data_IF_713410950943
#
_entry.id   IF_713410950943
#
_cell.length_a   1.000
_cell.length_b   1.000
_cell.length_c   1.000
_cell.angle_alpha   90.00
_cell.angle_beta   90.00
_cell.angle_gamma   90.00
#
_symmetry.space_group_name_H-M   'P 1'
#
loop_
_entity.id
_entity.type
_entity.pdbx_description
1 polymer ?
#
# COMPACT_ATOMS: atom_id res chain seq x y z
N UNK A 1 6.12 -20.29 12.27
CA UNK A 1 5.93 -19.36 11.70
C UNK A 1 4.90 -17.79 13.10
N UNK A 2 3.55 -18.19 13.87
CA UNK A 2 2.72 -17.88 14.64
C UNK A 2 3.73 -17.41 15.78
N UNK A 3 4.69 -18.34 16.37
CA UNK A 3 5.61 -18.40 17.71
C UNK A 3 6.27 -17.01 17.44
N UNK A 4 6.73 -16.87 15.94
CA UNK A 4 8.42 -16.12 15.70
C UNK A 4 7.24 -14.22 15.88
N UNK A 5 6.09 -14.08 14.79
CA UNK A 5 5.35 -13.35 14.96
C UNK A 5 4.69 -12.36 16.41
N UNK A 6 4.41 -13.83 17.39
CA UNK A 6 3.98 -13.64 18.52
C UNK A 6 5.28 -13.16 19.68
N UNK A 7 6.63 -13.44 19.28
CA UNK A 7 8.06 -12.80 20.11
C UNK A 7 7.97 -11.33 19.17
N UNK A 8 8.07 -10.89 18.21
CA UNK A 8 8.13 -9.87 17.77
C UNK A 8 7.35 -8.78 17.50
N UNK A 9 5.96 -9.03 17.94
CA UNK A 9 4.70 -8.23 17.98
C UNK A 9 5.00 -6.56 18.28
N UNK A 10 5.59 -6.60 19.86
CA UNK A 10 5.80 -4.92 19.74
C UNK A 10 6.23 -4.16 18.20
N UNK A 11 7.54 -4.87 17.99
CA UNK A 11 8.05 -4.29 16.62
C UNK A 11 7.29 -4.04 15.60
N UNK A 12 6.27 -5.07 15.27
CA UNK A 12 5.10 -4.96 14.14
C UNK A 12 4.11 -4.22 14.53
N UNK A 13 4.09 -4.31 15.95
CA UNK A 13 2.99 -2.92 15.82
C UNK A 13 3.64 -1.25 16.06
N UNK A 14 4.89 -1.26 16.57
CA UNK A 14 5.37 0.30 16.14
C UNK A 14 5.78 0.52 14.88
N UNK A 15 6.78 -0.99 13.97
CA UNK A 15 6.68 -0.32 12.47
C UNK A 15 5.92 -0.20 11.77
N UNK A 16 4.13 -0.57 11.89
CA UNK A 16 3.24 -0.65 11.03
C UNK A 16 2.70 0.76 10.64
N UNK A 17 2.95 1.75 11.55
CA UNK A 17 2.48 2.99 11.75
C UNK A 17 3.71 3.84 10.42
N UNK A 18 4.87 3.21 10.38
CA UNK A 18 5.85 3.77 9.55
C UNK A 18 5.80 4.45 8.29
N UNK A 19 4.61 3.94 7.36
CA UNK A 19 4.35 4.40 6.11
C UNK A 19 3.45 5.44 6.25
N UNK A 20 2.74 5.54 7.03
CA UNK A 20 2.19 7.03 7.14
C UNK A 20 2.93 8.16 7.74
N UNK A 21 3.98 7.55 8.46
CA UNK A 21 4.80 8.75 8.75
C UNK A 21 5.87 9.23 8.29
N UNK A 22 6.23 8.34 7.28
CA UNK A 22 6.99 9.13 5.99
C UNK A 22 6.14 9.26 4.74
N UNK A 23 4.72 9.61 5.02
CA UNK A 23 4.16 9.89 4.05
C UNK A 23 4.55 11.73 3.46
N UNK A 24 5.23 12.39 4.17
CA UNK A 24 5.26 13.43 3.62
C UNK A 24 6.90 14.31 3.56
N UNK A 25 7.72 13.23 3.79
CA UNK A 25 9.08 13.19 3.38
C UNK A 25 9.55 12.26 2.45
N UNK A 26 9.11 10.97 1.64
CA UNK A 26 9.19 10.29 0.52
C UNK A 26 8.63 10.29 -0.36
N UNK A 27 8.94 10.73 -1.69
CA UNK A 27 8.34 11.03 -2.70
C UNK A 27 7.61 9.59 -3.31
N UNK A 28 6.58 10.18 -3.42
CA UNK A 28 4.97 8.56 -3.92
C UNK A 28 4.64 7.90 -2.77
N UNK A 29 5.87 8.25 -1.58
CA UNK A 29 4.75 7.23 -0.71
C UNK A 29 3.33 7.65 -0.29
N UNK A 30 2.28 8.60 -0.57
CA UNK A 30 1.33 9.39 -0.45
C UNK A 30 0.37 8.39 -1.13
N UNK A 31 1.00 7.71 -3.03
CA UNK A 31 0.10 7.17 -3.90
C UNK A 31 0.32 5.35 -3.38
N UNK A 32 1.02 5.28 -2.48
CA UNK A 32 1.15 3.88 -2.10
C UNK A 32 0.22 3.54 -0.86
N UNK A 33 -0.86 4.66 -0.30
CA UNK A 33 -1.81 4.30 0.87
C UNK A 33 -3.03 4.30 -0.16
N UNK A 34 -3.22 4.29 -0.80
CA UNK A 34 -4.38 4.33 -1.94
C UNK A 34 -4.84 3.70 -2.89
N UNK A 35 -6.09 3.77 -3.98
CA UNK A 35 -6.24 3.94 -5.03
C UNK A 35 -7.93 4.36 -5.26
N UNK A 36 -7.36 5.39 -6.12
CA UNK A 36 -9.04 5.65 -6.94
C UNK A 36 -9.92 4.58 -7.91
N UNK A 37 -10.41 3.99 -7.19
CA UNK A 37 -10.96 3.15 -8.63
C UNK A 37 -12.10 3.82 -9.35
N UNK A 38 -12.76 4.74 -8.49
CA UNK A 38 -13.91 5.16 -9.32
C UNK A 38 -13.74 5.93 -10.48
N UNK A 39 -12.05 6.01 -10.70
CA UNK A 39 -11.68 6.70 -12.12
C UNK A 39 -11.34 5.65 -13.12
N UNK A 40 -11.64 4.81 -12.77
CA UNK A 40 -12.04 3.59 -13.99
C UNK A 40 -12.85 2.68 -14.18
N UNK A 41 -12.80 2.03 -15.31
CA UNK A 41 -14.01 1.00 -15.31
C UNK A 41 -13.49 -0.21 -14.69
N UNK A 42 -14.09 -0.91 -13.82
CA UNK A 42 -13.76 -2.03 -12.87
C UNK A 42 -13.27 -3.18 -13.91
N UNK A 43 -14.16 -3.24 -15.00
CA UNK A 43 -13.63 -4.28 -15.78
C UNK A 43 -12.35 -4.17 -16.58
N UNK A 44 -11.63 -2.86 -16.38
CA UNK A 44 -10.90 -2.40 -17.23
C UNK A 44 -9.18 -2.39 -15.98
N UNK A 45 -9.49 -2.78 -14.89
CA UNK A 45 -8.62 -2.67 -14.06
C UNK A 45 -8.18 -4.37 -13.80
N UNK A 46 -6.67 -4.50 -14.62
CA UNK A 46 -5.89 -5.61 -14.17
C UNK A 46 -4.84 -5.49 -13.49
N UNK A 47 -5.24 -6.39 -12.33
CA UNK A 47 -4.15 -6.78 -10.98
C UNK A 47 -2.91 -7.18 -11.55
N UNK A 48 -2.44 -6.26 -12.62
CA UNK A 48 -0.67 -7.33 -13.13
C UNK A 48 0.20 -6.76 -12.64
N UNK A 49 1.24 -7.10 -12.63
CA UNK A 49 2.56 -6.19 -12.04
C UNK A 49 2.87 -4.93 -12.30
N UNK A 50 3.54 -4.12 -11.99
CA UNK A 50 4.01 -2.50 -11.93
C UNK A 50 4.55 -2.59 -13.53
N UNK A 51 5.49 -3.45 -13.89
CA UNK A 51 5.81 -3.36 -15.68
C UNK A 51 4.75 -3.65 -16.36
N UNK A 52 3.74 -4.40 -16.12
CA UNK A 52 2.57 -4.69 -17.10
C UNK A 52 1.70 -3.84 -16.90
N UNK A 53 0.94 -3.08 -15.83
CA UNK A 53 0.34 -1.59 -16.33
C UNK A 53 0.80 -1.08 -16.43
N UNK A 54 2.22 -0.28 -16.39
CA UNK A 54 2.72 0.93 -17.33
C UNK A 54 2.73 0.41 -18.41
N UNK A 55 2.71 -0.73 -19.35
CA UNK A 55 2.46 -0.66 -20.71
C UNK A 55 1.53 -0.30 -21.15
N UNK A 56 0.34 -0.18 -20.49
CA UNK A 56 -0.77 0.12 -20.72
C UNK A 56 -1.85 1.38 -20.38
N UNK A 57 -0.70 1.90 -18.67
CA UNK A 57 -1.41 2.84 -18.51
C UNK A 57 -0.01 4.07 -18.04
N UNK A 58 -0.10 5.37 -18.27
CA UNK A 58 1.45 5.87 -17.78
C UNK A 58 1.40 5.89 -16.72
N UNK A 59 2.46 5.87 -16.11
CA UNK A 59 3.34 6.21 -14.63
C UNK A 59 2.40 7.06 -13.17
N UNK A 60 2.48 8.00 -14.55
CA UNK A 60 2.38 9.21 -14.15
C UNK A 60 0.60 9.47 -13.05
N UNK A 61 -0.32 9.09 -14.09
CA UNK A 61 -1.23 8.79 -14.08
C UNK A 61 -1.98 7.75 -12.54
N UNK A 62 -1.56 6.87 -12.77
CA UNK A 62 -0.98 5.38 -11.84
C UNK A 62 -0.97 6.17 -10.43
N UNK A 63 0.35 7.06 -10.20
CA UNK A 63 0.79 7.43 -9.15
C UNK A 63 -0.10 8.45 -8.38
N UNK A 64 -0.49 9.08 -9.58
CA UNK A 64 -1.60 10.41 -8.74
C UNK A 64 -3.25 9.82 -8.54
N UNK A 65 -3.15 8.30 -9.20
CA UNK A 65 -4.91 7.86 -9.00
C UNK A 65 -4.44 6.30 -7.79
N UNK A 66 -3.06 6.72 -7.29
CA UNK A 66 -2.85 5.57 -6.22
C UNK A 66 -2.78 4.61 -6.56
N UNK A 67 -1.55 3.48 -5.82
CA UNK A 67 -1.07 2.40 -6.52
C UNK A 67 -0.52 1.32 -5.43
N UNK A 68 -1.52 1.35 -4.55
CA UNK A 68 -1.22 0.01 -3.81
C UNK A 68 -1.44 -0.95 -3.88
N UNK A 69 -2.24 -1.50 -4.93
CA UNK A 69 -2.78 -2.70 -5.40
C UNK A 69 -1.09 -3.49 -6.19
N UNK A 70 0.02 -2.45 -6.99
CA UNK A 70 1.29 -2.62 -7.32
C UNK A 70 2.14 -2.80 -6.19
N UNK A 71 1.67 -2.26 -5.42
CA UNK A 71 2.89 -1.78 -4.11
C UNK A 71 3.00 -2.99 -3.02
N UNK A 72 1.70 -3.29 -2.74
CA UNK A 72 2.14 -4.89 -1.98
C UNK A 72 2.33 -6.07 -2.79
N UNK A 73 2.42 -6.43 -4.10
CA UNK A 73 2.89 -7.45 -4.77
C UNK A 73 5.02 -7.29 -4.87
N UNK A 74 5.36 -6.24 -4.58
CA UNK A 74 6.61 -5.64 -4.49
C UNK A 74 7.15 -5.88 -3.15
N UNK A 75 6.53 -5.66 -1.86
CA UNK A 75 6.78 -5.98 -0.79
C UNK A 75 6.54 -7.24 -0.23
N UNK A 76 5.61 -7.97 -0.76
CA UNK A 76 5.39 -9.52 -0.72
C UNK A 76 6.94 -10.01 -1.25
N UNK A 77 7.45 -9.76 -2.80
CA UNK A 77 8.54 -10.26 -2.86
C UNK A 77 9.75 -9.64 -2.55
N UNK A 78 9.75 -8.76 -1.82
CA UNK A 78 10.68 -8.50 -0.72
C UNK A 78 10.99 -9.40 0.45
N UNK A 79 9.77 -9.18 0.83
CA UNK A 79 9.66 -10.04 1.99
C UNK A 79 9.79 -11.60 2.06
N UNK A 80 9.99 -12.40 1.18
CA UNK A 80 10.33 -13.19 0.36
C UNK A 80 11.76 -14.14 0.11
N UNK A 81 12.20 -12.56 0.08
CA UNK A 81 13.80 -12.61 -0.58
C UNK A 81 14.37 -12.56 1.14
N UNK A 82 14.10 -11.76 1.97
CA UNK A 82 14.33 -11.43 3.47
C UNK A 82 14.06 -12.92 4.15
N UNK A 83 12.99 -13.78 4.46
CA UNK A 83 13.26 -14.77 3.88
C UNK A 83 13.94 -16.13 3.60
N UNK A 84 14.82 -16.18 2.56
CA UNK A 84 15.67 -16.50 2.10
C UNK A 84 16.98 -16.41 2.41
N UNK A 85 16.93 -15.10 2.65
CA UNK A 85 18.17 -14.42 3.31
C UNK A 85 18.38 -14.69 4.96
N UNK A 86 16.99 -15.10 5.66
CA UNK A 86 16.95 -14.98 6.83
C UNK A 86 16.95 -13.52 7.68
N UNK A 87 17.12 -12.80 7.03
CA UNK A 87 17.23 -11.31 7.95
C UNK A 87 16.20 -10.81 8.41
N UNK A 88 15.73 -11.01 9.99
CA UNK A 88 15.01 -10.92 10.52
C UNK A 88 14.44 -9.89 11.00
N UNK A 89 15.24 -8.35 10.54
CA UNK A 89 14.84 -7.22 10.77
C UNK A 89 13.79 -7.08 9.71
N UNK A 90 14.57 -6.83 8.46
CA UNK A 90 14.32 -6.87 6.86
C UNK A 90 12.49 -7.74 7.35
N UNK A 91 12.33 -9.03 7.93
CA UNK A 91 11.25 -10.00 7.50
C UNK A 91 9.88 -9.21 8.79
N UNK A 92 10.58 -8.85 9.87
CA UNK A 92 9.51 -7.77 10.83
C UNK A 92 9.39 -6.56 10.13
N UNK A 93 9.94 -5.86 9.19
CA UNK A 93 9.87 -4.49 8.69
C UNK A 93 9.11 -4.71 7.30
N UNK A 94 8.91 -5.53 6.71
CA UNK A 94 8.31 -6.03 5.51
C UNK A 94 7.00 -6.20 6.29
N UNK A 95 7.03 -7.34 6.47
CA UNK A 95 5.33 -7.67 7.20
C UNK A 95 5.08 -6.90 8.34
N UNK A 96 4.68 -5.98 9.13
CA UNK A 96 4.41 -4.66 9.45
C UNK A 96 4.06 -3.86 8.57
N UNK A 97 4.65 -3.15 7.33
CA UNK A 97 4.47 -2.15 6.77
C UNK A 97 3.52 -2.95 5.58
N UNK A 98 3.39 -3.80 4.97
CA UNK A 98 3.22 -4.54 3.84
C UNK A 98 1.16 -5.09 4.81
N UNK A 99 1.40 -4.96 6.08
CA UNK A 99 0.41 -5.22 7.16
C UNK A 99 -0.85 -3.86 7.02
N UNK A 100 0.11 -2.51 7.50
CA UNK A 100 -0.40 -1.38 6.69
C UNK A 100 -0.82 -1.44 5.19
N UNK A 101 -0.31 -1.26 4.66
CA UNK A 101 -0.95 -1.12 3.12
C UNK A 101 -2.25 -1.91 2.89
N UNK A 102 -2.09 -3.00 3.16
CA UNK A 102 -3.50 -4.16 3.21
C UNK A 102 -4.69 -3.71 4.18
N UNK A 103 -4.63 -3.06 5.18
CA UNK A 103 -5.02 -2.57 5.91
C UNK A 103 -6.06 -1.16 5.16
N UNK A 104 -5.04 -0.19 4.89
CA UNK A 104 -5.29 0.56 4.00
C UNK A 104 -6.34 0.16 2.70
N UNK A 105 -6.03 -0.79 2.05
CA UNK A 105 -7.15 -1.37 1.28
C UNK A 105 -8.26 -1.99 1.36
N UNK A 106 -8.62 -2.40 2.58
CA UNK A 106 -9.70 -2.64 3.47
C UNK A 106 -10.40 -1.18 4.18
N UNK A 107 -9.81 -0.09 3.99
CA UNK A 107 -10.80 1.09 4.10
C UNK A 107 -11.06 1.60 2.93
N UNK A 108 -12.47 1.98 2.83
CA UNK A 108 -13.70 2.41 1.73
C UNK A 108 -13.17 3.48 1.00
N UNK A 109 -12.79 4.33 2.23
CA UNK A 109 -12.55 6.06 1.25
C UNK A 109 -10.64 5.87 1.27
N UNK A 110 -10.16 4.64 1.10
CA UNK A 110 -9.21 4.71 0.66
C UNK A 110 -8.87 4.06 -1.07
N UNK A 111 -10.33 3.74 -1.41
CA UNK A 111 -10.50 3.03 -2.48
C UNK A 111 -11.30 4.11 -3.58
N UNK A 112 -11.37 5.19 -2.84
CA UNK A 112 -12.63 6.42 -4.22
C UNK A 112 -11.52 7.59 -4.39
N UNK A 113 -11.76 8.43 -5.33
CA UNK A 113 -11.48 10.36 -5.87
C UNK A 113 -12.10 10.79 -4.69
N UNK A 114 -13.30 10.42 -4.07
CA UNK A 114 -13.93 11.08 -3.20
C UNK A 114 -13.92 10.92 -1.44
N UNK A 115 -11.93 11.04 -1.24
CA UNK A 115 -12.05 10.22 -0.08
C UNK A 115 -12.45 10.70 1.59
N UNK A 116 -12.29 12.15 0.96
CA UNK A 116 -12.50 13.55 1.97
C UNK A 116 -13.81 14.18 1.51
N UNK A 117 -14.94 13.64 0.67
CA UNK A 117 -16.25 14.10 0.38
C UNK A 117 -15.72 15.26 -0.09
N UNK A 118 -14.73 15.62 -1.10
CA UNK A 118 -14.62 16.95 -1.75
C UNK A 118 -15.33 16.98 -2.72
N UNK A 119 -15.84 16.42 -3.52
CA UNK A 119 -16.71 15.94 -4.73
C UNK A 119 -17.88 16.17 -4.34
N UNK A 120 -18.58 15.70 -2.93
CA UNK A 120 -20.16 15.94 -2.51
C UNK A 120 -19.97 17.45 -1.54
N UNK A 121 -19.11 18.53 -1.44
CA UNK A 121 -19.19 19.18 -0.41
C UNK A 121 -19.03 18.84 1.24
N UNK A 122 -18.63 17.96 1.40
CA UNK A 122 -18.49 17.07 2.57
C UNK A 122 -17.43 16.59 3.22
N UNK A 123 -16.59 18.01 3.33
CA UNK A 123 -15.29 17.85 3.32
C UNK A 123 -14.48 17.87 4.56
N UNK A 124 -13.44 16.80 5.47
CA UNK A 124 -13.52 16.54 6.68
C UNK A 124 -14.17 15.01 7.36
N UNK A 125 -14.31 14.32 6.00
CA UNK A 125 -14.35 13.09 6.32
C UNK A 125 -13.49 11.69 6.45
N UNK A 126 -12.61 12.23 6.31
CA UNK A 126 -11.42 11.44 6.31
C UNK A 126 -9.85 11.83 6.72
#
# INVERSE_FOLDING_TARGET
MITFYKRHQKEIEDLSVLPDQRRYIMDNEASRHYIDLDRYKISDIQYTTWAEITKNIHSDSLVTHGIVPWHIPILYQQLKYAFVRRDTVMIIKLSAEMGHYVGDLHVPLHTTSNYDGQKTGQTGLH
#
